data_IF_182062099806
#
_entry.id   IF_182062099806
#
_cell.length_a   1.000
_cell.length_b   1.000
_cell.length_c   1.000
_cell.angle_alpha   90.00
_cell.angle_beta   90.00
_cell.angle_gamma   90.00
#
_symmetry.space_group_name_H-M   'P 1'
#
loop_
_entity.id
_entity.type
_entity.pdbx_description
1 polymer ?
#
# COMPACT_ATOMS: atom_id res chain seq x y z
N UNK A 1 21.57 -4.26 10.56
CA UNK A 1 21.74 -4.78 9.35
C UNK A 1 22.22 -3.52 8.58
N UNK A 2 22.65 -3.45 7.30
CA UNK A 2 22.96 -2.66 6.25
C UNK A 2 21.71 -1.97 5.85
N UNK A 3 21.55 -0.49 6.12
CA UNK A 3 20.39 0.40 5.51
C UNK A 3 19.95 0.13 4.85
N UNK A 4 20.55 0.10 3.38
CA UNK A 4 20.07 -0.74 1.96
C UNK A 4 19.07 -1.68 2.14
N UNK A 5 19.82 -2.79 2.94
CA UNK A 5 19.07 -4.01 2.82
C UNK A 5 17.01 -3.86 3.60
N UNK A 6 17.26 -2.54 4.87
CA UNK A 6 15.85 -2.65 5.39
C UNK A 6 15.46 -2.15 4.55
N UNK A 7 15.53 -0.82 4.01
CA UNK A 7 15.11 -0.69 2.45
C UNK A 7 14.38 -0.99 1.50
N UNK A 8 15.62 -1.97 0.85
CA UNK A 8 15.00 -2.96 -0.16
C UNK A 8 13.82 -3.60 0.21
N UNK A 9 13.47 -4.35 1.60
CA UNK A 9 12.60 -5.20 2.06
C UNK A 9 11.17 -4.07 2.47
N UNK A 10 11.80 -3.08 2.70
CA UNK A 10 10.41 -2.36 2.99
C UNK A 10 9.58 -1.74 1.42
N UNK A 11 10.55 -1.80 0.60
CA UNK A 11 10.28 -1.45 -0.75
C UNK A 11 9.12 -1.96 -1.25
N UNK A 12 9.95 -3.60 -1.06
CA UNK A 12 9.20 -4.73 -1.98
C UNK A 12 8.06 -4.69 -1.02
N UNK A 13 7.58 -4.94 0.60
CA UNK A 13 6.38 -4.82 0.87
C UNK A 13 5.53 -3.66 0.37
N UNK A 14 5.93 -2.24 0.29
CA UNK A 14 5.07 -1.76 -0.49
C UNK A 14 4.45 -2.02 -1.74
N UNK A 15 5.27 -2.55 -2.70
CA UNK A 15 5.06 -2.29 -3.83
C UNK A 15 3.98 -3.68 -3.80
N UNK A 16 4.25 -4.81 -2.94
CA UNK A 16 3.36 -5.91 -2.70
C UNK A 16 1.70 -5.37 -2.55
N UNK A 17 1.78 -4.47 -1.19
CA UNK A 17 0.61 -3.88 -1.04
C UNK A 17 0.05 -3.02 -1.77
N UNK A 18 0.05 -2.24 -2.52
CA UNK A 18 0.27 -0.87 -3.48
C UNK A 18 -0.53 -2.60 -5.05
N UNK A 19 0.24 -3.20 -5.44
CA UNK A 19 -0.14 -4.01 -6.34
C UNK A 19 -1.25 -5.32 -6.24
N UNK A 20 -1.27 -5.47 -4.80
CA UNK A 20 -2.67 -6.53 -4.09
C UNK A 20 -3.93 -5.67 -4.19
N UNK A 21 -3.82 -4.75 -3.91
CA UNK A 21 -5.06 -3.67 -4.01
C UNK A 21 -5.99 -3.58 -5.08
N UNK A 22 -5.20 -3.71 -6.24
CA UNK A 22 -6.30 -4.56 -7.80
C UNK A 22 -7.34 -5.87 -7.49
N UNK A 23 -7.06 -6.50 -6.84
CA UNK A 23 -7.84 -7.81 -6.11
C UNK A 23 -9.10 -7.03 -5.58
N UNK A 24 -9.50 -6.28 -4.91
CA UNK A 24 -10.09 -5.28 -4.33
C UNK A 24 -11.49 -4.95 -5.02
N UNK A 25 -10.97 -4.76 -6.28
CA UNK A 25 -11.91 -4.21 -7.57
C UNK A 25 -13.00 -5.23 -7.81
N UNK A 26 -14.25 -4.71 -7.59
CA UNK A 26 -15.27 -5.39 -7.23
C UNK A 26 -15.69 -5.58 -8.90
N UNK A 27 -16.37 -6.90 -9.26
CA UNK A 27 -16.77 -7.08 -10.41
C UNK A 27 -18.15 -6.84 -10.46
N UNK A 28 -18.36 -5.69 -11.81
CA UNK A 28 -19.60 -5.98 -11.64
C UNK A 28 -21.06 -6.83 -11.79
N UNK A 29 -21.55 -6.46 -11.01
CA UNK A 29 -22.96 -7.89 -11.41
C UNK A 29 -23.37 -7.30 -12.85
N UNK A 30 -23.45 -7.63 -14.09
CA UNK A 30 -23.95 -7.33 -14.77
C UNK A 30 -25.14 -7.94 -15.07
N UNK A 31 -26.48 -7.20 -14.76
CA UNK A 31 -27.63 -7.63 -14.69
C UNK A 31 -28.37 -6.91 -16.07
N UNK A 32 -28.23 -5.53 -16.29
CA UNK A 32 -28.73 -4.78 -17.62
C UNK A 32 -27.53 -3.46 -17.90
N UNK A 33 -26.69 -4.07 -19.11
CA UNK A 33 -26.10 -3.46 -19.73
C UNK A 33 -24.44 -3.65 -18.60
N UNK A 34 -23.32 -3.41 -19.92
CA UNK A 34 -22.06 -3.75 -18.90
C UNK A 34 -21.22 -2.00 -18.32
N UNK A 35 -21.79 -1.09 -19.30
CA UNK A 35 -21.68 0.23 -19.38
C UNK A 35 -21.91 1.10 -17.96
N UNK A 36 -23.56 1.14 -17.48
CA UNK A 36 -24.07 0.80 -16.45
C UNK A 36 -23.56 0.38 -15.48
N UNK A 37 -23.39 -1.01 -15.20
CA UNK A 37 -22.84 -1.59 -13.82
C UNK A 37 -21.39 -1.06 -13.62
N UNK A 38 -20.64 -1.32 -14.92
CA UNK A 38 -19.52 -0.30 -14.49
C UNK A 38 -19.17 1.38 -13.88
N UNK A 39 -20.13 1.93 -14.69
CA UNK A 39 -20.65 3.31 -13.17
C UNK A 39 -21.25 3.62 -12.00
N UNK A 40 -21.70 1.85 -11.83
CA UNK A 40 -22.38 2.26 -10.31
C UNK A 40 -21.78 1.32 -9.54
N UNK A 41 -20.25 1.10 -9.95
CA UNK A 41 -19.01 0.24 -9.17
C UNK A 41 -17.57 1.28 -8.47
N UNK A 42 -18.16 2.95 -9.37
CA UNK A 42 -17.67 3.92 -9.11
C UNK A 42 -16.73 4.41 -7.49
N UNK A 43 -17.64 3.66 -6.67
CA UNK A 43 -17.35 3.86 -5.44
C UNK A 43 -16.02 2.81 -5.59
N UNK A 44 -16.31 1.93 -5.59
CA UNK A 44 -14.08 0.75 -5.67
C UNK A 44 -13.55 1.15 -5.79
N UNK A 45 -13.39 1.91 -7.25
CA UNK A 45 -12.30 2.45 -8.39
C UNK A 45 -12.08 3.91 -7.11
N UNK A 46 -13.02 4.38 -6.65
CA UNK A 46 -12.46 5.84 -5.47
C UNK A 46 -11.76 5.15 -4.54
N UNK A 47 -12.42 4.22 -3.85
CA UNK A 47 -11.43 3.31 -2.90
C UNK A 47 -10.07 2.59 -2.98
N UNK A 48 -10.17 2.05 -4.41
CA UNK A 48 -9.08 1.89 -4.22
C UNK A 48 -7.57 3.04 -4.85
N UNK A 49 -8.11 4.23 -5.59
CA UNK A 49 -7.11 5.45 -5.87
C UNK A 49 -6.64 5.45 -4.64
N UNK A 50 -7.63 5.82 -3.25
CA UNK A 50 -7.58 6.69 -2.38
C UNK A 50 -6.37 5.49 -1.74
N UNK A 51 -6.65 4.28 -0.98
CA UNK A 51 -5.74 3.45 -1.01
C UNK A 51 -4.31 3.61 -1.57
N UNK A 52 -4.40 3.46 -3.09
CA UNK A 52 -2.74 3.19 -3.01
C UNK A 52 -2.32 4.47 -3.06
N UNK A 53 -2.87 5.78 -3.12
CA UNK A 53 -2.63 6.97 -3.20
C UNK A 53 -1.64 7.04 -1.91
N UNK A 54 -2.57 6.60 -0.78
CA UNK A 54 -2.07 6.84 0.68
C UNK A 54 -0.83 5.24 0.97
N UNK A 55 -0.42 4.50 0.38
CA UNK A 55 0.38 3.71 0.51
C UNK A 55 1.72 4.66 -0.40
N UNK A 56 2.06 5.45 -1.25
CA UNK A 56 2.68 6.03 -2.23
C UNK A 56 2.63 6.85 -1.26
N UNK A 57 2.25 7.60 -0.36
CA UNK A 57 2.20 8.96 0.30
C UNK A 57 3.22 8.31 1.59
N UNK A 58 3.05 7.18 1.96
CA UNK A 58 3.51 6.33 3.52
C UNK A 58 4.99 6.29 2.82
N UNK A 59 5.16 5.49 1.42
CA UNK A 59 6.57 4.96 0.79
C UNK A 59 7.16 6.33 0.94
N UNK A 60 6.95 7.42 0.07
CA UNK A 60 7.44 8.58 -0.14
C UNK A 60 8.16 9.25 1.47
N UNK A 61 7.44 9.34 2.38
CA UNK A 61 7.69 9.85 4.13
C UNK A 61 8.57 8.79 4.63
N UNK A 62 8.52 7.56 4.14
CA UNK A 62 9.41 6.10 4.63
C UNK A 62 10.80 6.78 4.10
N UNK A 63 10.80 7.13 2.75
CA UNK A 63 12.34 6.81 1.79
C UNK A 63 12.74 8.10 2.90
N UNK A 64 12.04 9.23 2.60
CA UNK A 64 12.57 10.56 3.48
C UNK A 64 13.23 10.56 4.95
N UNK A 65 12.77 9.37 5.41
CA UNK A 65 13.09 9.24 7.18
C UNK A 65 14.05 7.95 7.21
N UNK A 66 13.88 7.46 6.16
CA UNK A 66 15.11 6.16 5.96
C UNK A 66 16.37 7.32 5.85
N UNK A 67 16.28 7.77 4.75
CA UNK A 67 17.46 9.05 4.16
C UNK A 67 18.42 9.50 5.07
N UNK A 68 17.77 10.40 6.34
CA UNK A 68 17.96 11.04 7.23
C UNK A 68 18.78 10.46 8.47
N UNK A 69 18.62 8.94 8.67
CA UNK A 69 18.74 7.96 9.51
C UNK A 69 20.27 7.84 8.77
N UNK A 70 20.98 7.52 10.03
CA UNK A 70 22.29 7.65 9.75
C UNK A 70 23.15 5.80 10.41
N UNK A 71 21.94 5.36 11.29
CA UNK A 71 22.13 4.30 11.53
C UNK A 71 21.11 3.49 11.73
N UNK A 72 21.29 2.20 11.41
CA UNK A 72 19.97 1.18 11.53
C UNK A 72 19.96 -0.02 13.31
N UNK A 73 19.60 0.57 14.46
CA UNK A 73 19.48 0.12 15.57
C UNK A 73 18.36 -0.84 15.39
N UNK A 74 18.35 -2.01 16.52
CA UNK A 74 17.24 -3.05 16.91
C UNK A 74 16.14 -2.24 16.83
N UNK A 75 15.97 -1.30 17.87
CA UNK A 75 14.45 -0.33 17.73
C UNK A 75 14.13 -0.10 16.58
N UNK A 76 14.67 0.62 15.42
CA UNK A 76 14.37 1.27 14.69
C UNK A 76 13.53 0.09 13.57
N UNK A 77 14.81 -1.14 13.58
CA UNK A 77 14.40 -2.66 12.88
C UNK A 77 12.91 -2.78 13.08
N UNK A 78 12.17 -2.93 14.71
CA UNK A 78 10.97 -3.57 15.05
C UNK A 78 9.84 -2.47 14.34
N UNK A 79 10.18 -0.86 14.94
CA UNK A 79 9.34 -0.17 14.29
C UNK A 79 9.18 -0.12 12.71
N UNK A 80 10.04 -0.52 12.38
CA UNK A 80 9.97 -0.51 11.04
C UNK A 80 8.95 -1.53 10.31
N UNK A 81 9.31 -2.60 10.96
CA UNK A 81 8.06 -4.33 10.77
C UNK A 81 6.80 -3.46 11.22
N UNK A 82 6.79 -2.60 12.25
CA UNK A 82 5.13 -2.53 12.85
C UNK A 82 4.37 -1.41 11.54
N UNK A 83 5.55 -0.52 11.16
CA UNK A 83 4.68 0.41 10.00
C UNK A 83 4.69 -1.00 8.85
N UNK A 84 5.23 -1.82 8.37
CA UNK A 84 5.32 -2.44 7.66
C UNK A 84 4.24 -3.30 7.47
N UNK A 85 3.80 -3.90 9.23
CA UNK A 85 2.61 -4.49 8.72
C UNK A 85 0.99 -3.55 8.85
N UNK A 86 1.41 -2.23 9.33
CA UNK A 86 -0.21 -1.38 8.91
C UNK A 86 -0.13 -1.62 7.98
N UNK A 87 0.98 -0.95 6.90
CA UNK A 87 0.66 -1.01 5.31
C UNK A 87 -0.02 -2.22 4.65
N UNK A 88 0.53 -3.55 5.00
CA UNK A 88 0.29 -4.53 4.86
C UNK A 88 -1.11 -5.25 4.75
N UNK A 89 -1.71 -4.49 6.08
CA UNK A 89 -3.04 -4.49 6.18
C UNK A 89 -4.08 -3.11 5.50
N UNK A 90 -3.64 -2.35 5.01
CA UNK A 90 -4.37 -1.87 4.48
C UNK A 90 -5.52 -1.96 3.01
N UNK A 91 -4.95 -3.37 2.52
CA UNK A 91 -5.70 -3.95 1.95
C UNK A 91 -6.93 -4.88 1.92
N UNK A 92 -6.98 -5.16 3.34
CA UNK A 92 -8.31 -6.03 3.86
C UNK A 92 -9.02 -4.86 4.82
N UNK A 93 -9.39 -3.57 4.91
CA UNK A 93 -10.51 -3.21 5.38
C UNK A 93 -10.75 -2.15 4.47
N UNK A 94 -10.55 -2.51 3.39
CA UNK A 94 -11.62 -1.93 2.18
C UNK A 94 -11.82 -2.66 1.59
#
# INVERSE_FOLDING_TARGET
>A
MKKSRAEAFSDGVFAVAATVLVFNLVDPKVTHGLGTALLQEWPSYAAYIISFSTIVVIWVNHHGIIDAIGRFDRVLLFLNGLLLLTVAAIPFPT
#
